data_IF_678776667222
#
_entry.id   IF_678776667222
#
_cell.length_a   1.000
_cell.length_b   1.000
_cell.length_c   1.000
_cell.angle_alpha   90.00
_cell.angle_beta   90.00
_cell.angle_gamma   90.00
#
_symmetry.space_group_name_H-M   'P 1'
#
loop_
_entity.id
_entity.type
_entity.pdbx_description
1 polymer ?
#
# COMPACT_ATOMS: atom_id res chain seq x y z
N UNK A 1 7.91 -1.29 -15.55
CA UNK A 1 7.91 -0.30 -14.16
C UNK A 1 6.59 -1.01 -13.72
N UNK A 2 6.56 -0.96 -12.28
CA UNK A 2 5.22 -1.55 -11.90
C UNK A 2 4.08 -0.32 -11.65
N UNK A 3 3.01 -0.60 -12.22
CA UNK A 3 2.17 -0.08 -11.94
C UNK A 3 0.90 -0.37 -10.87
N UNK A 4 0.37 1.03 -10.24
CA UNK A 4 -0.38 1.12 -8.89
C UNK A 4 -0.98 -0.60 -8.57
N UNK A 5 -1.83 -1.10 -9.40
CA UNK A 5 -2.23 -2.28 -9.12
C UNK A 5 -1.06 -3.62 -8.75
N UNK A 6 0.14 -3.32 -9.46
CA UNK A 6 1.46 -4.47 -8.82
C UNK A 6 1.71 -3.80 -7.75
N UNK A 7 1.93 -2.51 -7.06
CA UNK A 7 1.92 -1.76 -6.48
C UNK A 7 1.50 -2.33 -5.10
N UNK A 8 0.03 -2.31 -5.13
CA UNK A 8 -0.80 -2.36 -4.39
C UNK A 8 -1.13 -3.95 -4.16
N UNK A 9 -0.43 -5.30 -5.23
CA UNK A 9 -0.62 -6.60 -4.86
C UNK A 9 0.58 -6.98 -4.40
N UNK A 10 1.60 -6.54 -4.43
CA UNK A 10 3.29 -6.31 -3.92
C UNK A 10 3.07 -6.18 -2.27
N UNK A 11 2.10 -4.86 -1.66
CA UNK A 11 2.20 -4.60 -0.78
C UNK A 11 1.44 -5.52 0.30
N UNK A 12 -0.05 -6.12 -0.97
CA UNK A 12 -0.88 -7.09 -0.04
C UNK A 12 -0.34 -8.39 0.40
N UNK A 13 1.02 -8.97 -0.44
CA UNK A 13 1.76 -10.17 0.04
C UNK A 13 2.49 -9.53 1.27
N UNK A 14 2.85 -8.78 1.57
CA UNK A 14 3.73 -8.33 2.90
C UNK A 14 2.73 -8.84 4.49
N UNK A 15 1.40 -9.20 4.03
CA UNK A 15 0.59 -9.17 5.27
C UNK A 15 0.85 -10.74 5.37
N UNK A 16 0.60 -11.32 4.51
CA UNK A 16 0.71 -12.97 4.92
C UNK A 16 2.54 -13.20 5.72
N UNK A 17 3.41 -12.82 5.29
CA UNK A 17 4.42 -12.85 5.72
C UNK A 17 4.50 -12.32 7.20
N UNK A 18 3.91 -11.03 7.35
CA UNK A 18 4.06 -10.45 9.02
C UNK A 18 2.90 -11.58 9.83
N UNK A 19 1.78 -11.74 9.39
CA UNK A 19 0.91 -12.70 10.08
C UNK A 19 1.78 -13.74 10.71
N UNK A 20 2.62 -14.51 9.64
CA UNK A 20 3.65 -15.64 9.69
C UNK A 20 4.30 -15.31 10.92
N UNK A 21 5.27 -14.31 10.59
CA UNK A 21 6.06 -13.83 12.37
C UNK A 21 5.66 -13.51 13.66
N UNK A 22 4.17 -13.40 13.61
CA UNK A 22 3.80 -13.06 15.00
C UNK A 22 3.82 -14.55 15.46
N UNK A 23 3.71 -15.91 15.25
CA UNK A 23 4.33 -17.16 15.59
C UNK A 23 2.77 -17.52 16.13
N UNK A 24 2.81 -18.80 16.84
CA UNK A 24 1.72 -19.12 17.71
C UNK A 24 1.95 -18.36 19.26
N UNK A 25 1.18 -18.07 20.00
CA UNK A 25 0.65 -17.67 21.26
C UNK A 25 0.04 -18.20 22.57
N UNK A 26 -0.37 -18.63 23.69
CA UNK A 26 -1.24 -18.95 24.90
C UNK A 26 -2.75 -18.15 24.79
N UNK A 27 -3.23 -18.48 24.70
CA UNK A 27 -4.56 -17.83 25.65
C UNK A 27 -6.01 -18.51 26.10
N UNK A 28 -5.93 -18.35 27.13
CA UNK A 28 -7.10 -19.25 28.65
C UNK A 28 -6.52 -20.48 27.68
N UNK A 29 -5.47 -20.96 28.19
CA UNK A 29 -5.09 -22.54 28.15
C UNK A 29 -4.86 -22.68 26.29
N UNK A 30 -5.00 -22.43 25.32
CA UNK A 30 -5.12 -23.00 24.29
C UNK A 30 -4.23 -22.27 23.24
N UNK A 31 -3.24 -23.29 22.32
CA UNK A 31 -2.66 -22.47 21.40
C UNK A 31 -3.24 -21.54 20.01
N UNK A 32 -2.87 -20.27 20.20
CA UNK A 32 -3.02 -19.77 19.15
C UNK A 32 -2.44 -19.19 18.22
N UNK A 33 -2.93 -19.05 16.66
CA UNK A 33 -1.89 -18.06 15.89
C UNK A 33 -2.88 -17.14 14.56
N UNK A 34 -2.22 -16.07 14.75
CA UNK A 34 -3.07 -15.03 14.13
C UNK A 34 -3.05 -15.35 12.77
N UNK A 35 -4.10 -15.46 11.77
CA UNK A 35 -4.51 -16.03 10.69
C UNK A 35 -4.97 -14.97 9.79
N UNK A 36 -5.88 -13.53 10.43
CA UNK A 36 -6.01 -12.35 9.60
C UNK A 36 -6.41 -11.45 10.45
N UNK A 37 -6.14 -10.02 9.09
CA UNK A 37 -6.24 -8.74 9.68
C UNK A 37 -7.32 -8.16 8.84
N UNK A 38 -8.31 -7.30 8.90
CA UNK A 38 -9.01 -6.59 8.61
C UNK A 38 -10.46 -5.52 8.87
N UNK A 39 -10.58 -4.61 8.16
CA UNK A 39 -11.32 -3.23 8.52
C UNK A 39 -12.82 -4.28 8.39
N UNK A 40 -13.82 -3.85 9.38
CA UNK A 40 -15.05 -4.51 9.11
C UNK A 40 -15.89 -3.60 8.39
N UNK A 41 -16.60 -4.19 7.46
CA UNK A 41 -17.79 -3.28 6.87
C UNK A 41 -18.77 -3.76 7.97
N UNK A 42 -18.90 -4.41 9.01
CA UNK A 42 -20.37 -4.78 9.59
C UNK A 42 -20.17 -4.74 11.35
N UNK A 43 -20.67 -4.48 12.12
CA UNK A 43 -20.62 -3.88 13.59
C UNK A 43 -19.49 -5.45 13.96
N UNK A 44 -18.69 -5.83 14.76
CA UNK A 44 -18.39 -7.17 15.50
C UNK A 44 -17.58 -6.95 16.64
N UNK A 45 -17.87 -7.79 17.84
CA UNK A 45 -17.83 -8.20 18.95
C UNK A 45 -16.36 -8.69 19.27
N UNK A 46 -15.74 -8.16 20.01
CA UNK A 46 -14.06 -8.72 20.18
C UNK A 46 -14.89 -9.95 20.96
N UNK A 47 -14.12 -10.98 20.28
CA UNK A 47 -14.27 -12.30 21.26
C UNK A 47 -13.42 -12.47 22.97
N UNK A 48 -12.86 -11.47 23.37
CA UNK A 48 -11.80 -11.28 24.14
C UNK A 48 -12.12 -10.51 24.87
N UNK A 49 -12.66 -9.28 24.88
CA UNK A 49 -13.20 -8.32 26.05
C UNK A 49 -14.42 -7.67 25.81
N UNK A 50 -14.86 -8.14 24.75
CA UNK A 50 -16.58 -7.80 24.42
C UNK A 50 -16.76 -6.73 24.22
N UNK A 51 -15.84 -5.88 23.71
CA UNK A 51 -16.10 -4.63 23.18
C UNK A 51 -16.97 -4.53 22.02
N UNK A 52 -18.17 -3.80 21.36
CA UNK A 52 -18.36 -3.44 20.53
C UNK A 52 -19.18 -2.08 20.45
N UNK A 53 -19.14 -1.59 19.00
CA UNK A 53 -18.53 -2.31 17.74
C UNK A 53 -17.00 -2.40 17.97
N UNK A 54 -16.21 -3.10 17.09
CA UNK A 54 -15.02 -3.15 16.63
C UNK A 54 -14.84 -3.08 15.25
N UNK A 55 -14.00 -2.21 14.93
CA UNK A 55 -13.76 -1.68 12.90
C UNK A 55 -12.62 -2.69 12.71
N UNK A 56 -11.74 -2.14 13.73
CA UNK A 56 -10.01 -3.32 13.03
C UNK A 56 -9.97 -4.53 14.07
N UNK A 57 -10.51 -5.25 13.28
CA UNK A 57 -10.67 -6.90 13.68
C UNK A 57 -9.13 -7.74 12.96
N UNK A 58 -8.47 -7.95 14.26
CA UNK A 58 -7.37 -9.60 13.98
C UNK A 58 -8.26 -10.20 14.13
N UNK A 59 -7.75 -11.65 13.15
CA UNK A 59 -8.57 -13.19 14.05
C UNK A 59 -7.56 -13.83 13.89
N UNK A 60 -7.75 -14.93 15.21
CA UNK A 60 -6.72 -15.83 16.05
C UNK A 60 -7.62 -16.78 15.75
N UNK A 61 -7.18 -17.97 15.44
CA UNK A 61 -7.42 -19.39 15.30
C UNK A 61 -6.89 -20.63 16.25
N UNK A 62 -7.36 -21.07 16.96
CA UNK A 62 -6.59 -22.47 17.68
C UNK A 62 -6.62 -23.51 16.83
N UNK A 63 -5.76 -24.51 17.51
CA UNK A 63 -5.10 -25.59 16.47
C UNK A 63 -6.52 -26.29 16.99
N UNK A 64 -7.28 -26.45 17.67
CA UNK A 64 -8.49 -27.12 17.41
C UNK A 64 -10.07 -26.57 16.84
N UNK A 65 -9.39 -25.42 16.21
CA UNK A 65 -10.04 -24.94 15.21
C UNK A 65 -11.22 -23.84 15.80
N UNK A 66 -11.27 -23.08 17.27
CA UNK A 66 -11.56 -22.10 17.82
C UNK A 66 -11.38 -21.04 17.24
N UNK A 67 -12.54 -20.02 16.63
CA UNK A 67 -11.69 -18.48 15.89
C UNK A 67 -12.54 -17.36 16.88
N UNK A 68 -11.70 -16.15 16.86
CA UNK A 68 -11.90 -15.36 17.70
C UNK A 68 -11.61 -14.14 16.70
N UNK A 69 -12.73 -13.19 16.61
CA UNK A 69 -12.62 -11.98 16.47
C UNK A 69 -12.29 -10.88 17.09
N UNK A 70 -11.02 -10.17 17.54
CA UNK A 70 -10.02 -9.65 18.07
C UNK A 70 -10.08 -8.16 17.94
N UNK A 71 -10.07 -7.27 18.95
CA UNK A 71 -10.16 -5.74 18.43
C UNK A 71 -8.59 -5.70 18.92
N UNK A 72 -7.92 -4.53 18.42
CA UNK A 72 -6.76 -4.20 18.43
C UNK A 72 -5.96 -4.44 19.56
N UNK A 73 -6.34 -3.42 20.82
CA UNK A 73 -5.82 -3.63 22.07
C UNK A 73 -5.61 -5.01 22.51
N UNK A 74 -6.38 -6.04 22.31
CA UNK A 74 -6.38 -7.26 22.68
C UNK A 74 -5.48 -8.12 21.94
N UNK A 75 -5.42 -8.04 20.64
CA UNK A 75 -4.55 -8.60 20.22
C UNK A 75 -2.77 -8.20 20.28
N UNK A 76 -2.76 -7.12 20.56
CA UNK A 76 -1.64 -6.68 20.85
C UNK A 76 -1.10 -7.33 22.53
N UNK A 77 -2.17 -7.33 23.24
CA UNK A 77 -1.66 -7.73 24.59
C UNK A 77 -1.88 -8.95 24.97
N UNK A 78 -2.69 -10.21 23.66
CA UNK A 78 -2.18 -11.44 24.11
C UNK A 78 -0.87 -11.74 23.30
N UNK A 79 -0.84 -11.23 22.29
CA UNK A 79 0.40 -11.43 21.38
C UNK A 79 2.07 -11.29 21.98
N UNK A 80 1.84 -10.25 23.05
CA UNK A 80 2.73 -9.44 23.50
C UNK A 80 3.48 -8.82 22.28
N UNK A 81 3.32 -8.14 20.83
CA UNK A 81 3.59 -7.91 20.07
C UNK A 81 2.62 -6.27 19.50
N UNK A 82 3.16 -5.57 19.33
CA UNK A 82 2.21 -4.08 18.50
C UNK A 82 2.05 -4.71 17.12
N UNK A 83 0.94 -5.81 17.17
CA UNK A 83 0.45 -6.20 15.99
C UNK A 83 -0.26 -4.77 15.52
N UNK A 84 -1.22 -4.16 15.83
CA UNK A 84 -2.36 -3.24 15.90
C UNK A 84 -1.27 -1.93 15.06
N UNK A 85 -0.70 -1.76 15.72
CA UNK A 85 0.88 -0.82 15.17
C UNK A 85 0.98 -1.13 13.62
N UNK A 86 1.70 -2.16 13.35
CA UNK A 86 1.60 -2.25 11.94
C UNK A 86 0.37 -2.51 11.05
N UNK A 87 -0.51 -3.09 11.40
CA UNK A 87 -1.92 -2.95 10.45
C UNK A 87 -2.01 -1.31 10.41
N UNK A 88 -1.83 -0.06 10.77
CA UNK A 88 -2.53 1.07 11.18
C UNK A 88 -1.23 1.50 10.32
N UNK A 89 -0.04 1.66 10.04
CA UNK A 89 0.72 1.59 9.17
C UNK A 89 0.82 0.96 7.95
N UNK A 90 0.18 -0.14 7.72
CA UNK A 90 -0.46 -0.80 6.02
C UNK A 90 -1.33 -0.12 5.92
N UNK A 91 -2.34 -0.16 6.64
CA UNK A 91 -3.51 0.82 5.80
C UNK A 91 -3.20 1.81 5.17
N UNK A 92 -2.23 2.85 6.14
CA UNK A 92 -1.88 3.65 5.70
C UNK A 92 -1.39 4.66 4.12
N UNK A 93 -0.13 3.48 4.49
CA UNK A 93 0.09 3.10 3.17
C UNK A 93 -0.36 2.95 2.22
N UNK A 94 -1.66 1.46 2.13
CA UNK A 94 -2.08 1.43 0.45
C UNK A 94 -3.41 2.70 0.93
N UNK A 95 -4.26 3.00 1.73
CA UNK A 95 -4.36 4.61 1.37
C UNK A 95 -3.63 5.71 0.34
N UNK A 96 -2.91 6.11 1.01
CA UNK A 96 -1.65 7.23 0.40
C UNK A 96 -1.30 6.60 -1.12
N UNK A 97 -1.42 5.05 -1.69
CA UNK A 97 -0.75 4.26 -2.69
C UNK A 97 -2.10 4.75 -3.76
N UNK A 98 -3.41 4.68 -3.21
CA UNK A 98 -4.62 4.98 -3.97
C UNK A 98 -4.91 6.00 -4.25
N UNK A 99 -4.69 6.87 -2.96
CA UNK A 99 -4.82 8.95 -3.28
C UNK A 99 -3.55 8.96 -4.45
N UNK A 100 -2.32 8.40 -4.48
CA UNK A 100 -1.42 8.54 -5.45
C UNK A 100 -1.34 7.90 -6.54
N UNK A 101 -2.67 6.92 -7.12
CA UNK A 101 -2.91 6.26 -8.26
C UNK A 101 -2.32 7.16 -9.47
N UNK A 102 -3.36 7.93 -9.84
CA UNK A 102 -2.77 8.76 -10.57
C UNK A 102 -1.37 9.38 -11.47
N UNK A 103 -0.84 9.42 -10.21
CA UNK A 103 0.77 10.02 -10.10
C UNK A 103 1.66 8.77 -10.68
N UNK A 104 1.63 7.63 -10.04
CA UNK A 104 2.34 6.16 -10.08
C UNK A 104 2.01 6.17 -11.16
N UNK A 105 0.62 5.95 -12.13
CA UNK A 105 0.84 5.44 -13.27
C UNK A 105 1.40 5.99 -14.20
N UNK A 106 1.18 7.73 -14.24
CA UNK A 106 1.52 8.50 -15.62
C UNK A 106 3.30 8.31 -14.97
N UNK A 107 4.03 8.66 -13.97
CA UNK A 107 5.45 8.33 -13.93
C UNK A 107 6.40 7.23 -14.16
N UNK A 108 5.12 6.04 -14.10
CA UNK A 108 5.78 4.86 -14.60
C UNK A 108 5.77 4.59 -16.30
N UNK A 109 4.86 5.21 -16.70
CA UNK A 109 5.13 5.27 -18.12
C UNK A 109 5.92 6.57 -18.69
N UNK A 110 5.86 7.47 -18.15
CA UNK A 110 6.97 8.58 -18.24
C UNK A 110 8.43 7.88 -18.61
N UNK A 111 9.17 7.27 -17.07
CA UNK A 111 10.41 6.32 -17.14
C UNK A 111 10.17 5.42 -18.07
N UNK A 112 9.09 4.38 -18.02
CA UNK A 112 9.42 3.73 -19.37
C UNK A 112 9.93 4.19 -20.45
N UNK A 113 9.21 5.57 -20.83
CA UNK A 113 9.45 6.06 -22.28
C UNK A 113 10.71 6.92 -22.12
N UNK A 114 11.32 7.26 -21.33
CA UNK A 114 12.78 7.72 -20.91
C UNK A 114 13.66 6.38 -20.64
N UNK A 115 13.19 5.04 -20.55
CA UNK A 115 14.43 4.31 -20.76
C UNK A 115 14.21 3.25 -21.80
N UNK A 116 13.42 3.54 -22.71
CA UNK A 116 13.15 3.53 -24.47
C UNK A 116 14.06 4.37 -25.22
N UNK A 117 14.50 5.43 -24.84
CA UNK A 117 15.09 6.57 -25.17
C UNK A 117 14.10 7.37 -25.85
N UNK A 118 12.80 7.60 -25.94
CA UNK A 118 11.75 8.18 -26.36
C UNK A 118 11.68 9.76 -25.85
N UNK A 119 11.50 10.12 -24.82
CA UNK A 119 11.59 11.15 -24.28
C UNK A 119 13.24 11.60 -23.13
N UNK A 120 14.54 10.57 -23.98
CA UNK A 120 15.84 10.75 -23.50
C UNK A 120 16.40 12.22 -23.64
N UNK A 121 15.91 12.86 -24.99
CA UNK A 121 16.10 14.53 -25.53
C UNK A 121 15.69 15.41 -24.58
N UNK A 122 14.40 15.19 -23.80
CA UNK A 122 12.78 15.97 -23.76
C UNK A 122 12.96 16.19 -22.54
N UNK A 123 13.25 15.26 -21.47
CA UNK A 123 13.61 15.06 -20.02
C UNK A 123 15.62 15.46 -19.34
N UNK A 124 15.67 16.19 -18.94
CA UNK A 124 16.80 16.38 -17.87
C UNK A 124 17.22 15.45 -17.31
N UNK A 125 18.12 14.84 -16.98
CA UNK A 125 18.77 13.51 -16.62
C UNK A 125 18.60 13.55 -14.62
N UNK A 126 18.48 15.04 -14.36
CA UNK A 126 18.79 15.49 -12.62
C UNK A 126 17.19 15.24 -12.66
N UNK A 127 16.13 15.58 -13.59
CA UNK A 127 14.56 15.55 -13.01
C UNK A 127 14.59 14.34 -13.11
N UNK A 128 14.89 13.33 -14.01
CA UNK A 128 14.71 11.93 -14.37
C UNK A 128 14.94 11.38 -12.79
N UNK A 129 15.95 11.88 -11.93
CA UNK A 129 16.66 11.29 -10.95
C UNK A 129 15.33 11.82 -9.85
N UNK A 130 15.33 12.78 -9.94
CA UNK A 130 14.11 13.43 -9.02
C UNK A 130 12.48 12.76 -9.17
N UNK A 131 12.06 12.41 -9.83
CA UNK A 131 10.85 11.59 -10.56
C UNK A 131 11.23 10.25 -9.93
N UNK A 132 11.79 9.44 -10.52
CA UNK A 132 12.33 8.07 -9.69
C UNK A 132 12.46 7.89 -8.38
N UNK A 133 13.00 9.12 -7.73
CA UNK A 133 12.92 9.16 -6.24
C UNK A 133 11.48 9.12 -5.44
N UNK A 134 10.88 9.95 -6.46
CA UNK A 134 9.45 10.87 -6.40
C UNK A 134 8.39 9.51 -6.45
N UNK A 135 8.92 8.66 -7.26
CA UNK A 135 7.73 7.17 -7.72
C UNK A 135 8.33 6.27 -6.73
N UNK A 136 9.67 5.99 -6.17
CA UNK A 136 9.49 4.74 -5.31
C UNK A 136 8.50 5.22 -3.91
N UNK A 137 9.16 6.74 -3.44
CA UNK A 137 8.51 7.09 -2.46
C UNK A 137 7.34 6.73 -2.65
N UNK A 138 6.33 7.01 -3.72
CA UNK A 138 4.99 6.91 -3.74
C UNK A 138 4.88 5.23 -3.75
N UNK A 139 5.22 4.54 -4.16
CA UNK A 139 5.51 2.98 -4.51
C UNK A 139 5.49 1.85 -3.30
N UNK A 140 6.30 3.13 -1.66
CA UNK A 140 6.12 2.65 -0.56
C UNK A 140 5.25 3.35 -0.08
N UNK A 141 4.10 4.10 -0.92
CA UNK A 141 2.91 4.54 0.82
C UNK A 141 3.37 5.70 1.07
N UNK A 142 4.38 6.23 0.68
CA UNK A 142 4.79 7.90 1.33
C UNK A 142 4.73 9.01 1.16
N UNK A 143 3.92 9.71 2.06
CA UNK A 143 3.16 11.21 1.72
C UNK A 143 4.15 11.80 1.06
N UNK A 144 3.93 12.84 -0.54
CA UNK A 144 4.64 13.21 -1.06
C UNK A 144 4.53 14.65 -0.73
N UNK A 145 5.65 15.54 -0.78
CA UNK A 145 6.07 17.22 -0.53
C UNK A 145 5.00 18.03 -1.82
N UNK A 146 4.69 19.24 -1.20
CA UNK A 146 4.00 20.08 -2.22
C UNK A 146 4.95 20.12 -3.36
N UNK A 147 6.00 20.09 -3.42
CA UNK A 147 6.82 20.19 -4.68
C UNK A 147 6.95 18.97 -5.60
N UNK A 148 7.24 17.73 -4.84
CA UNK A 148 7.22 16.69 -5.64
C UNK A 148 6.02 16.48 -6.62
N UNK A 149 4.68 16.99 -5.76
CA UNK A 149 3.56 16.65 -6.32
C UNK A 149 3.76 17.45 -7.45
N UNK A 150 3.81 18.99 -7.38
CA UNK A 150 3.65 19.70 -8.90
C UNK A 150 4.81 19.36 -10.05
N UNK A 151 5.92 18.76 -9.65
CA UNK A 151 7.11 18.31 -10.40
C UNK A 151 6.07 17.29 -11.34
N UNK A 152 5.63 16.29 -10.18
CA UNK A 152 5.17 14.83 -11.08
C UNK A 152 3.45 15.44 -11.97
N UNK A 153 3.55 16.60 -11.64
CA UNK A 153 1.90 16.50 -13.00
C UNK A 153 2.80 17.96 -13.87
N UNK A 154 3.79 18.50 -13.25
CA UNK A 154 3.98 19.18 -14.52
C UNK A 154 4.31 17.89 -15.97
N UNK A 155 5.40 17.39 -15.38
CA UNK A 155 5.96 16.15 -16.36
C UNK A 155 4.81 15.24 -16.86
N UNK A 156 3.34 15.22 -16.03
CA UNK A 156 2.60 13.75 -16.64
C UNK A 156 1.49 14.65 -17.34
N UNK A 157 1.42 16.06 -17.67
CA UNK A 157 0.62 17.04 -18.27
C UNK A 157 1.50 17.59 -19.48
N UNK A 158 3.04 17.21 -19.41
CA UNK A 158 3.72 17.56 -20.95
C UNK A 158 3.70 16.29 -21.65
N UNK A 159 4.08 15.13 -20.48
CA UNK A 159 4.39 13.34 -21.41
C UNK A 159 2.31 13.20 -22.88
N UNK A 160 1.33 13.88 -21.63
CA UNK A 160 0.19 13.35 -22.61
C UNK A 160 -0.12 14.51 -23.78
N UNK A 161 0.48 15.83 -23.62
CA UNK A 161 0.57 17.15 -24.79
C UNK A 161 1.56 16.26 -26.06
N UNK A 162 2.56 15.85 -25.38
CA UNK A 162 3.66 15.59 -26.63
C UNK A 162 3.27 14.45 -27.29
N UNK A 163 2.80 13.07 -26.57
CA UNK A 163 1.80 12.33 -27.12
C UNK A 163 0.61 12.30 -27.98
N UNK A 164 -0.01 13.64 -27.97
CA UNK A 164 -1.20 13.79 -28.53
C UNK A 164 -0.75 14.54 -29.73
N UNK A 165 0.85 15.12 -29.64
CA UNK A 165 0.89 16.02 -30.47
C UNK A 165 1.88 15.32 -31.76
N UNK A 166 2.01 14.31 -31.34
CA UNK A 166 2.73 13.03 -32.53
C UNK A 166 1.74 12.30 -33.34
N UNK A 167 0.20 12.14 -32.71
CA UNK A 167 -0.81 11.22 -33.03
C UNK A 167 -1.50 12.42 -34.48
N UNK A 168 -1.33 13.81 -34.48
CA UNK A 168 -1.87 14.64 -35.26
C UNK A 168 -1.10 14.67 -36.52
N UNK A 169 0.33 14.64 -36.44
CA UNK A 169 1.30 14.67 -37.58
C UNK A 169 1.29 13.02 -38.80
N UNK A 170 0.85 12.23 -37.79
CA UNK A 170 0.53 10.78 -38.61
C UNK A 170 -0.45 11.00 -39.44
N UNK A 171 -1.96 11.72 -39.28
CA UNK A 171 -2.84 11.52 -40.14
C UNK A 171 -2.83 12.59 -41.09
N UNK A 172 -1.67 13.02 -41.55
CA UNK A 172 -1.52 14.67 -42.49
C UNK A 172 -0.46 13.76 -43.56
#
# INVERSE_FOLDING_TARGET
>A
MAKTDDVLLALSRTIPGFIGSVGSFQYEGKTYRLVDNFAASQYMKCGVCGNYPIFAVSVIRSKEGDRLNVCNSCVDQITKRAVSGWFKTYSKKRENIIENRKYIDGLSSILAAYEQNDLSSKIPSEDVKKLRKTFVQMCNGLNLGTEQKQLAECYISYSVEALRGEQKIEEQ
#
